data_IF_010997274460
#
_entry.id   IF_010997274460
#
_cell.length_a   1.000
_cell.length_b   1.000
_cell.length_c   1.000
_cell.angle_alpha   90.00
_cell.angle_beta   90.00
_cell.angle_gamma   90.00
#
_symmetry.space_group_name_H-M   'P 1'
#
loop_
_entity.id
_entity.type
_entity.pdbx_description
1 polymer ?
#
# COMPACT_ATOMS: atom_id res chain seq x y z
N UNK A 1 39.25 -2.99 -37.19
CA UNK A 1 37.77 -3.19 -37.03
C UNK A 1 37.46 -2.67 -35.54
N UNK A 2 37.73 -1.26 -35.25
CA UNK A 2 36.54 -0.83 -34.65
C UNK A 2 35.84 -1.67 -33.88
N UNK A 3 34.77 -1.16 -32.85
CA UNK A 3 34.28 -0.26 -31.91
C UNK A 3 34.67 -0.49 -31.10
N UNK A 4 34.91 0.84 -30.41
CA UNK A 4 35.17 1.08 -29.11
C UNK A 4 33.60 1.10 -28.31
N UNK A 5 33.04 0.94 -27.68
CA UNK A 5 31.97 1.70 -26.92
C UNK A 5 32.44 2.02 -25.14
N UNK A 6 32.92 3.58 -25.54
CA UNK A 6 32.27 4.27 -24.30
C UNK A 6 31.69 4.40 -23.31
N UNK A 7 31.45 4.19 -22.25
CA UNK A 7 30.38 4.20 -21.65
C UNK A 7 31.01 5.63 -20.53
N UNK A 8 30.25 7.12 -21.44
CA UNK A 8 30.45 8.22 -21.26
C UNK A 8 29.52 8.28 -19.34
N UNK A 9 30.62 7.42 -17.66
CA UNK A 9 29.68 8.15 -16.61
C UNK A 9 29.73 9.82 -16.51
N UNK A 10 28.39 10.41 -17.06
CA UNK A 10 28.33 12.25 -17.07
C UNK A 10 27.63 11.99 -15.35
N UNK A 11 28.36 12.07 -14.26
CA UNK A 11 28.00 12.52 -13.33
C UNK A 11 27.33 14.34 -12.93
N UNK A 12 25.64 14.21 -13.32
CA UNK A 12 25.33 14.84 -13.14
C UNK A 12 25.10 15.34 -11.64
N UNK A 13 26.07 15.44 -10.80
CA UNK A 13 25.75 15.81 -9.23
C UNK A 13 25.11 17.58 -9.80
N UNK A 14 23.91 17.66 -9.16
CA UNK A 14 23.67 19.26 -8.74
C UNK A 14 21.92 19.00 -8.51
N UNK A 15 21.71 18.30 -7.45
CA UNK A 15 21.29 19.34 -6.48
C UNK A 15 19.65 19.81 -5.93
N UNK A 16 19.21 19.19 -5.10
CA UNK A 16 18.15 19.63 -4.35
C UNK A 16 17.74 19.62 -3.37
N UNK A 17 18.77 20.64 -2.22
CA UNK A 17 17.92 21.32 -1.37
C UNK A 17 16.56 21.67 -1.55
N UNK A 18 15.66 21.25 -1.38
CA UNK A 18 14.09 22.10 -0.44
C UNK A 18 14.34 21.63 0.94
N UNK A 19 15.11 22.00 1.86
CA UNK A 19 14.97 22.85 3.00
C UNK A 19 14.37 24.12 2.93
N UNK A 20 13.28 24.71 2.59
CA UNK A 20 12.99 26.37 2.48
C UNK A 20 11.39 26.09 2.86
N UNK A 21 11.36 26.92 4.43
CA UNK A 21 9.82 26.86 4.48
C UNK A 21 9.31 28.26 3.88
N UNK A 22 7.85 28.08 3.79
CA UNK A 22 7.55 29.62 3.03
C UNK A 22 6.33 29.18 4.26
N UNK A 23 6.13 30.64 5.09
CA UNK A 23 5.02 30.78 5.81
C UNK A 23 3.80 31.24 4.55
N UNK A 24 2.63 31.01 4.84
CA UNK A 24 1.88 31.78 4.72
C UNK A 24 0.71 31.13 5.49
N UNK A 25 0.14 31.94 6.16
CA UNK A 25 -1.39 31.88 7.03
C UNK A 25 -2.57 30.83 6.64
N UNK A 26 -2.45 29.84 7.22
CA UNK A 26 -3.44 29.46 7.62
C UNK A 26 -3.66 28.64 8.26
N UNK A 27 -4.57 28.67 9.78
CA UNK A 27 -4.76 27.98 10.78
C UNK A 27 -4.58 26.49 10.14
N UNK A 28 -3.37 26.00 9.95
CA UNK A 28 -3.38 24.09 10.14
C UNK A 28 -2.44 24.12 11.26
N UNK A 29 -2.88 22.80 12.11
CA UNK A 29 -2.12 22.23 12.92
C UNK A 29 -0.73 22.40 12.02
N UNK A 30 0.51 22.79 13.19
CA UNK A 30 1.90 22.43 12.87
C UNK A 30 2.37 21.76 12.25
N UNK A 31 1.51 20.15 12.44
CA UNK A 31 1.85 18.62 12.28
C UNK A 31 1.17 18.35 10.82
N UNK A 32 1.23 18.88 9.95
CA UNK A 32 0.17 18.31 8.95
C UNK A 32 0.86 18.20 7.72
N UNK A 33 1.24 17.60 7.22
CA UNK A 33 1.93 16.72 6.27
C UNK A 33 1.05 17.29 4.82
N UNK A 34 1.61 17.36 3.78
CA UNK A 34 1.20 18.34 2.82
C UNK A 34 0.80 17.11 1.43
N UNK A 35 -0.01 17.39 1.00
CA UNK A 35 -1.11 16.35 -0.27
C UNK A 35 0.31 15.97 -1.16
N UNK A 36 1.32 16.76 -1.66
CA UNK A 36 2.47 16.61 -2.54
C UNK A 36 3.31 15.34 -1.24
N UNK A 37 3.51 15.81 0.05
CA UNK A 37 4.88 14.86 0.41
C UNK A 37 4.28 13.42 0.39
N UNK A 38 2.53 13.48 0.63
CA UNK A 38 1.92 11.81 1.11
C UNK A 38 1.81 11.30 -0.27
N UNK A 39 1.25 11.74 -1.42
CA UNK A 39 1.60 11.29 -2.48
C UNK A 39 2.78 11.13 -3.10
N UNK A 40 4.24 11.90 -2.84
CA UNK A 40 5.60 11.58 -3.18
C UNK A 40 5.55 10.24 -2.17
N UNK A 41 5.18 9.77 -0.95
CA UNK A 41 5.54 9.03 0.27
C UNK A 41 4.80 7.39 -0.58
N UNK A 42 3.72 7.46 -0.87
CA UNK A 42 2.80 6.36 -1.25
C UNK A 42 3.25 5.99 -2.59
N UNK A 43 3.56 7.04 -3.66
CA UNK A 43 4.20 6.54 -5.11
C UNK A 43 5.73 5.99 -4.94
N UNK A 44 6.52 6.11 -3.77
CA UNK A 44 7.78 5.99 -3.45
C UNK A 44 7.81 4.69 -2.68
N UNK A 45 6.49 3.94 -2.10
CA UNK A 45 6.27 3.13 -1.10
C UNK A 45 6.14 2.06 -2.04
N UNK A 46 4.93 2.55 -3.17
CA UNK A 46 3.96 1.50 -3.68
C UNK A 46 4.00 0.95 -5.27
N UNK A 47 4.80 1.82 -5.65
CA UNK A 47 4.89 2.69 -7.30
C UNK A 47 3.50 2.92 -7.47
N UNK A 48 3.26 2.88 -9.25
CA UNK A 48 2.06 3.29 -9.88
C UNK A 48 2.03 4.80 -10.30
N UNK A 49 0.71 5.58 -10.41
CA UNK A 49 0.67 6.72 -10.58
C UNK A 49 -0.89 7.47 -9.74
N UNK A 50 -0.62 8.37 -8.91
CA UNK A 50 -1.60 8.70 -8.69
C UNK A 50 -2.54 9.99 -9.51
N UNK A 51 -3.87 9.14 -9.36
CA UNK A 51 -4.81 9.82 -9.86
C UNK A 51 -5.42 10.79 -9.34
N UNK A 52 -5.69 10.90 -7.91
CA UNK A 52 -6.35 11.78 -6.75
C UNK A 52 -6.09 11.49 -6.01
N UNK A 53 -5.72 12.80 -5.05
CA UNK A 53 -5.55 12.90 -3.86
C UNK A 53 -6.49 13.50 -3.32
N UNK A 54 -7.45 13.53 -2.01
CA UNK A 54 -7.97 14.00 -1.00
C UNK A 54 -8.09 14.65 0.00
N UNK A 55 -7.61 16.04 0.70
CA UNK A 55 -7.43 15.74 2.28
C UNK A 55 -9.21 16.11 2.77
N UNK A 56 -9.49 15.20 3.74
CA UNK A 56 -10.81 15.06 4.91
C UNK A 56 -10.06 14.96 6.19
N UNK A 57 -11.09 15.43 6.92
CA UNK A 57 -11.07 15.57 8.47
C UNK A 57 -11.94 14.64 9.22
N UNK A 58 -11.65 13.59 10.13
CA UNK A 58 -12.68 12.80 10.19
C UNK A 58 -12.62 12.60 11.77
N UNK A 59 -13.59 12.80 12.81
CA UNK A 59 -12.97 12.97 14.17
C UNK A 59 -11.81 13.56 14.45
N UNK A 60 -11.83 14.29 14.06
CA UNK A 60 -10.55 15.74 14.17
C UNK A 60 -9.10 14.94 14.00
N UNK A 61 -9.13 14.18 12.68
CA UNK A 61 -8.18 12.98 12.82
C UNK A 61 -7.96 13.76 11.18
N UNK A 62 -6.67 14.19 11.17
CA UNK A 62 -7.01 14.77 9.52
C UNK A 62 -6.15 13.11 8.42
N UNK A 63 -6.89 13.39 7.85
CA UNK A 63 -6.58 12.02 6.81
C UNK A 63 -6.66 12.49 5.23
N UNK A 64 -6.15 11.40 4.47
CA UNK A 64 -5.66 11.94 2.52
C UNK A 64 -6.46 10.50 2.36
N UNK A 65 -7.21 10.96 1.71
CA UNK A 65 -7.76 9.50 0.52
C UNK A 65 -6.98 9.45 -1.04
N UNK A 66 -6.45 8.63 -0.86
CA UNK A 66 -5.19 8.61 -2.44
C UNK A 66 -6.07 7.78 -3.39
N UNK A 67 -6.24 8.40 -4.51
CA UNK A 67 -6.36 6.69 -5.69
C UNK A 67 -5.03 6.43 -6.38
N UNK A 68 -4.80 5.51 -6.30
CA UNK A 68 -3.43 4.94 -6.92
C UNK A 68 -3.73 3.81 -8.13
N UNK A 69 -3.06 4.50 -9.10
CA UNK A 69 -3.46 3.47 -10.47
C UNK A 69 -2.16 2.55 -10.66
N UNK A 70 -2.02 1.30 -10.40
CA UNK A 70 -1.09 0.58 -10.56
C UNK A 70 -1.33 -0.86 -11.38
N UNK A 71 -0.50 -1.46 -12.41
CA UNK A 71 -1.30 -2.52 -13.57
C UNK A 71 -2.45 -2.05 -14.15
N UNK A 72 -2.87 -0.76 -14.34
CA UNK A 72 -4.33 -0.59 -14.53
C UNK A 72 -5.28 -1.11 -13.57
N UNK A 73 -4.86 -1.38 -12.44
CA UNK A 73 -6.20 -1.62 -11.14
C UNK A 73 -5.42 0.07 -10.15
N UNK A 74 -7.23 0.47 -9.89
CA UNK A 74 -7.18 1.50 -9.22
C UNK A 74 -7.15 0.72 -7.69
N UNK A 75 -6.05 1.44 -7.02
CA UNK A 75 -6.38 1.60 -5.29
C UNK A 75 -6.87 2.37 -4.39
N UNK A 76 -7.80 1.98 -3.61
CA UNK A 76 -7.77 3.32 -2.60
C UNK A 76 -6.84 3.30 -1.35
N UNK A 77 -6.56 4.54 -1.19
CA UNK A 77 -5.28 4.29 0.24
C UNK A 77 -5.38 5.48 0.83
N UNK A 78 -6.25 4.96 2.35
CA UNK A 78 -6.38 5.76 3.37
C UNK A 78 -5.10 6.22 3.91
N UNK A 79 -4.95 7.13 4.73
CA UNK A 79 -3.30 7.70 5.20
C UNK A 79 -3.63 8.70 6.20
N UNK A 80 -2.78 8.41 7.73
CA UNK A 80 -3.00 9.52 8.05
C UNK A 80 -2.22 11.00 8.24
N UNK A 81 -2.79 11.91 8.32
CA UNK A 81 -2.47 13.32 8.05
C UNK A 81 -1.48 13.89 8.58
N UNK A 82 -1.01 13.27 10.23
CA UNK A 82 -0.33 14.02 10.87
C UNK A 82 0.92 13.41 10.87
N UNK A 83 1.15 12.20 10.60
CA UNK A 83 2.38 10.95 10.65
C UNK A 83 2.52 10.16 9.04
N UNK A 84 1.58 10.14 8.38
CA UNK A 84 2.07 9.32 7.06
C UNK A 84 1.78 8.07 7.16
N UNK A 85 1.37 7.87 8.25
CA UNK A 85 0.69 6.03 8.45
C UNK A 85 -0.45 5.66 7.06
N UNK A 86 -0.09 4.64 7.12
CA UNK A 86 -0.78 3.81 5.58
C UNK A 86 -2.19 3.23 6.47
N UNK A 87 -3.35 3.42 6.72
CA UNK A 87 -4.20 2.96 7.62
C UNK A 87 -4.95 1.67 6.60
N UNK A 88 -5.25 1.57 5.39
CA UNK A 88 -6.25 1.13 4.91
C UNK A 88 -5.56 1.23 3.01
N UNK A 89 -5.71 0.20 2.86
CA UNK A 89 -5.22 0.29 1.29
C UNK A 89 -6.04 -1.32 0.51
N UNK A 90 -7.10 -0.57 -0.34
CA UNK A 90 -8.31 -1.24 -0.72
C UNK A 90 -7.79 -1.19 -2.38
N UNK A 91 -8.10 -2.38 -2.91
CA UNK A 91 -8.47 -2.84 -4.41
C UNK A 91 -9.76 -2.09 -4.70
N UNK A 92 -10.05 -1.32 -5.53
CA UNK A 92 -11.53 -0.94 -6.08
C UNK A 92 -11.52 -1.94 -7.21
N UNK A 93 -12.31 -3.03 -7.28
CA UNK A 93 -13.19 -4.16 -7.75
C UNK A 93 -13.64 -2.85 -9.05
N UNK A 94 -12.78 -3.17 -10.26
CA UNK A 94 -13.71 -2.51 -11.58
C UNK A 94 -14.85 -3.41 -12.06
N UNK A 95 -15.81 -2.79 -11.60
CA UNK A 95 -17.50 -3.96 -11.95
C UNK A 95 -16.84 -3.47 -13.43
N UNK A 96 -16.53 -4.34 -14.24
CA UNK A 96 -16.71 -4.72 -15.83
C UNK A 96 -18.04 -5.59 -16.56
N UNK A 97 -18.61 -5.15 -16.47
CA UNK A 97 -20.03 -5.48 -17.18
C UNK A 97 -19.52 -6.80 -18.46
N UNK A 98 -19.67 -7.96 -18.37
CA UNK A 98 -19.62 -8.76 -19.15
C UNK A 98 -19.77 -8.45 -20.56
N UNK A 99 -18.44 -9.10 -21.32
CA UNK A 99 -18.10 -9.66 -22.65
C UNK A 99 -17.24 -10.34 -22.55
N UNK A 100 -17.53 -11.42 -23.11
CA UNK A 100 -16.55 -12.80 -23.15
C UNK A 100 -15.64 -12.81 -24.47
N UNK A 101 -14.19 -13.06 -24.35
CA UNK A 101 -13.94 -14.47 -24.98
C UNK A 101 -12.07 -13.85 -24.43
N UNK A 102 -11.13 -15.30 -23.97
CA UNK A 102 -10.27 -15.71 -24.60
C UNK A 102 -10.07 -17.04 -23.73
N UNK A 103 -9.84 -18.30 -24.92
CA UNK A 103 -9.34 -19.39 -24.12
C UNK A 103 -7.89 -19.30 -24.68
N UNK A 104 -7.35 -20.47 -23.51
CA UNK A 104 -6.09 -20.91 -23.79
C UNK A 104 -4.66 -20.72 -22.80
N UNK A 105 -4.27 -21.11 -21.92
CA UNK A 105 -3.15 -21.45 -21.42
C UNK A 105 -1.38 -20.83 -21.16
N UNK A 106 -0.91 -21.14 -20.39
CA UNK A 106 -0.11 -22.20 -19.63
C UNK A 106 0.65 -21.55 -18.47
N UNK A 107 0.86 -22.66 -17.29
CA UNK A 107 1.10 -22.42 -16.30
C UNK A 107 2.87 -22.12 -16.66
N UNK A 108 3.59 -21.23 -15.55
CA UNK A 108 4.91 -21.82 -14.41
C UNK A 108 5.98 -20.83 -14.35
N UNK A 109 5.46 -20.60 -13.09
CA UNK A 109 6.94 -20.56 -11.48
C UNK A 109 8.35 -20.03 -12.21
N UNK A 110 8.38 -18.90 -10.14
CA UNK A 110 9.62 -18.79 -9.81
C UNK A 110 10.55 -17.71 -10.41
N UNK A 111 10.86 -16.76 -9.43
CA UNK A 111 12.35 -16.42 -8.58
C UNK A 111 12.08 -15.57 -7.77
N UNK A 112 12.45 -15.84 -6.64
CA UNK A 112 12.86 -14.98 -5.56
C UNK A 112 14.21 -13.62 -5.42
N UNK A 113 14.43 -12.93 -5.06
CA UNK A 113 15.59 -11.86 -3.90
C UNK A 113 15.52 -11.09 -3.50
N UNK A 114 16.26 -11.24 -2.53
CA UNK A 114 16.45 -10.45 -0.95
C UNK A 114 16.87 -8.77 -1.30
N UNK A 115 16.21 -7.98 -0.28
CA UNK A 115 16.75 -6.98 0.39
C UNK A 115 17.64 -5.53 0.17
N UNK A 116 17.26 -4.55 0.54
CA UNK A 116 18.14 -3.83 1.60
C UNK A 116 17.89 -3.53 3.42
N UNK A 117 18.55 -3.55 4.10
CA UNK A 117 18.35 -2.94 5.44
C UNK A 117 17.23 -1.73 5.62
N UNK A 118 16.83 -1.89 6.86
CA UNK A 118 16.29 -0.53 7.15
C UNK A 118 16.44 -0.17 8.59
N UNK A 119 16.77 1.14 9.04
CA UNK A 119 17.36 1.20 10.41
C UNK A 119 16.33 1.39 11.30
N UNK A 120 16.21 1.31 12.94
CA UNK A 120 15.27 1.48 13.86
C UNK A 120 14.84 2.97 13.97
N UNK A 121 13.26 3.30 14.32
CA UNK A 121 13.06 4.40 15.54
C UNK A 121 12.22 3.88 15.90
N UNK A 122 12.35 3.99 17.23
CA UNK A 122 11.35 3.10 18.46
C UNK A 122 9.84 3.44 18.46
N UNK A 123 9.45 2.75 18.25
CA UNK A 123 8.29 2.14 19.32
C UNK A 123 7.88 0.57 18.45
N UNK A 124 8.00 -0.51 19.11
CA UNK A 124 7.92 -1.85 18.25
C UNK A 124 7.65 -1.49 17.05
N UNK A 125 8.26 -2.00 16.22
CA UNK A 125 7.48 -1.50 14.78
C UNK A 125 6.92 -2.59 14.17
N UNK A 126 5.50 -1.73 13.89
CA UNK A 126 4.69 -2.55 13.47
C UNK A 126 4.99 -3.24 12.08
N UNK A 127 4.68 -4.86 11.59
CA UNK A 127 4.94 -5.08 10.69
C UNK A 127 4.27 -4.05 9.57
N UNK A 128 5.21 -4.55 8.46
CA UNK A 128 4.38 -3.31 7.34
C UNK A 128 3.13 -3.95 6.58
N UNK A 129 2.21 -3.50 6.28
CA UNK A 129 1.04 -3.92 5.39
C UNK A 129 1.15 -4.70 4.10
N UNK A 130 2.76 -4.64 3.53
CA UNK A 130 3.23 -5.60 2.70
C UNK A 130 3.41 -6.95 3.11
N UNK A 131 3.95 -7.08 4.53
CA UNK A 131 4.50 -7.70 5.11
C UNK A 131 3.39 -8.69 6.13
N UNK A 132 2.22 -7.99 5.74
CA UNK A 132 0.78 -8.49 6.74
C UNK A 132 0.02 -9.26 5.52
N UNK A 133 -0.01 -8.36 4.16
CA UNK A 133 -0.60 -8.78 3.18
C UNK A 133 0.51 -10.07 2.16
N UNK A 134 1.42 -10.35 2.40
CA UNK A 134 2.59 -12.14 2.34
C UNK A 134 2.14 -13.06 3.42
N UNK A 135 2.04 -12.76 4.46
CA UNK A 135 1.71 -13.45 5.33
C UNK A 135 0.43 -14.47 5.24
N UNK A 136 -0.70 -13.70 4.79
CA UNK A 136 -1.64 -13.54 4.69
C UNK A 136 -2.05 -14.54 3.24
N UNK A 137 -1.43 -14.28 1.94
CA UNK A 137 -1.30 -15.12 0.97
C UNK A 137 -0.48 -16.28 1.31
N UNK A 138 0.31 -16.47 1.98
CA UNK A 138 1.05 -17.83 2.29
C UNK A 138 0.04 -18.44 3.11
N UNK A 139 -0.81 -17.92 3.83
CA UNK A 139 -1.62 -19.01 4.55
C UNK A 139 -2.73 -19.49 3.68
N UNK A 140 -3.19 -18.13 2.82
CA UNK A 140 -4.51 -18.92 1.57
C UNK A 140 -4.67 -18.51 0.46
N UNK A 141 -4.97 -19.43 -0.73
CA UNK A 141 -4.77 -19.38 -2.16
C UNK A 141 -5.86 -18.37 -2.21
N UNK A 142 -5.27 -17.44 -3.08
CA UNK A 142 -6.53 -16.47 -3.68
C UNK A 142 -5.47 -15.29 -4.06
N UNK A 143 -6.57 -13.81 -4.77
CA UNK A 143 -5.90 -12.70 -5.00
C UNK A 143 -6.51 -11.72 -3.78
N UNK A 144 -5.51 -11.11 -3.69
CA UNK A 144 -5.38 -10.27 -2.78
C UNK A 144 -6.63 -8.55 -3.18
N UNK A 145 -7.07 -8.57 -2.30
CA UNK A 145 -8.50 -7.23 -2.32
C UNK A 145 -8.12 -5.96 -0.73
N UNK A 146 -7.82 -6.81 -0.02
CA UNK A 146 -7.83 -5.66 0.99
C UNK A 146 -7.04 -5.65 1.98
N UNK A 147 -6.04 -4.36 2.63
CA UNK A 147 -5.51 -4.82 4.00
C UNK A 147 -5.97 -3.67 4.75
N UNK A 148 -6.31 -3.35 5.87
CA UNK A 148 -6.93 -2.59 7.07
C UNK A 148 -5.96 -3.10 8.38
N UNK A 149 -6.29 -1.74 8.94
CA UNK A 149 -5.74 -1.53 10.30
C UNK A 149 -7.01 -1.78 11.57
N UNK A 150 -6.71 -2.53 12.02
CA UNK A 150 -8.10 -2.73 13.14
C UNK A 150 -7.40 -2.64 14.53
N UNK A 151 -8.10 -1.93 15.79
CA UNK A 151 -7.94 -1.94 17.14
C UNK A 151 -9.28 -2.79 17.61
N UNK A 152 -8.32 -4.05 18.60
CA UNK A 152 -9.63 -4.39 19.73
C UNK A 152 -8.67 -4.45 20.68
N UNK A 153 -9.23 -4.39 21.84
CA UNK A 153 -9.31 -4.86 22.77
C UNK A 153 -7.46 -4.19 23.46
N UNK A 154 -7.56 -2.71 22.64
CA UNK A 154 -5.99 -2.13 22.93
C UNK A 154 -4.75 -2.89 22.15
N UNK A 155 -5.20 -3.71 21.29
CA UNK A 155 -4.47 -5.06 20.66
C UNK A 155 -4.63 -4.01 19.32
N UNK A 156 -3.39 -3.99 18.20
CA UNK A 156 -3.36 -3.80 16.97
C UNK A 156 -3.57 -5.04 15.68
N UNK A 157 -4.18 -5.33 14.67
CA UNK A 157 -4.26 -6.16 14.65
C UNK A 157 -4.50 -5.76 12.62
N UNK A 158 -3.87 -6.48 11.74
CA UNK A 158 -3.83 -6.07 10.01
C UNK A 158 -4.96 -7.25 9.84
N UNK A 159 -6.35 -6.39 9.57
CA UNK A 159 -7.28 -7.87 8.55
C UNK A 159 -6.78 -7.48 6.93
N UNK A 160 -6.41 -8.90 6.46
CA UNK A 160 -6.00 -8.77 5.64
C UNK A 160 -7.29 -9.52 4.43
N UNK A 161 -8.18 -9.32 3.75
CA UNK A 161 -8.96 -9.69 2.57
C UNK A 161 -8.48 -10.47 1.36
N UNK A 162 -8.88 -11.86 1.15
CA UNK A 162 -8.23 -13.00 0.22
C UNK A 162 -9.76 -13.09 -0.68
N UNK A 163 -9.63 -12.86 -2.12
CA UNK A 163 -10.65 -13.42 -3.09
C UNK A 163 -10.65 -14.50 -2.97
N UNK A 164 -10.91 -15.89 -2.80
CA UNK A 164 -11.00 -16.94 -2.92
C UNK A 164 -11.73 -17.47 -4.30
N UNK A 165 -12.69 -16.89 -4.57
CA UNK A 165 -13.97 -17.27 -5.94
C UNK A 165 -14.51 -15.81 -5.89
N UNK A 166 -15.57 -15.68 -7.34
CA UNK A 166 -16.57 -14.69 -7.07
C UNK A 166 -17.73 -14.07 -5.89
N UNK A 167 -18.01 -15.13 -4.94
CA UNK A 167 -18.62 -15.01 -3.97
C UNK A 167 -17.97 -15.38 -2.60
N UNK A 168 -16.51 -15.72 -2.75
CA UNK A 168 -16.04 -16.51 -1.00
C UNK A 168 -14.54 -15.50 -1.18
N UNK A 169 -14.69 -15.03 -0.31
CA UNK A 169 -13.71 -14.35 0.69
C UNK A 169 -13.29 -15.06 1.70
N UNK A 170 -11.65 -14.62 2.42
CA UNK A 170 -11.39 -14.85 2.99
C UNK A 170 -10.70 -14.09 3.95
N UNK A 171 -10.77 -13.84 5.56
CA UNK A 171 -10.42 -12.69 6.22
C UNK A 171 -9.33 -13.35 7.05
N UNK A 172 -8.11 -12.98 6.89
CA UNK A 172 -7.00 -13.00 7.88
C UNK A 172 -6.47 -12.25 8.55
N UNK A 173 -7.05 -12.50 10.12
CA UNK A 173 -6.17 -11.44 11.33
C UNK A 173 -5.19 -11.46 11.86
N UNK A 174 -4.40 -10.47 11.10
CA UNK A 174 -2.40 -10.75 11.87
C UNK A 174 -1.90 -9.65 12.83
N UNK A 175 -1.78 -10.15 14.00
CA UNK A 175 -0.91 -9.49 15.17
C UNK A 175 -0.49 -8.95 14.68
N UNK A 176 -0.05 -7.30 14.82
CA UNK A 176 0.47 -5.80 13.99
C UNK A 176 2.28 -5.94 14.64
N UNK A 177 2.56 -6.49 15.58
CA UNK A 177 3.57 -6.77 16.34
C UNK A 177 4.15 -7.72 15.59
N UNK A 178 3.51 -8.78 15.96
CA UNK A 178 4.23 -9.97 15.57
C UNK A 178 4.24 -11.02 14.66
N UNK A 179 3.51 -10.38 13.84
CA UNK A 179 2.74 -11.22 12.44
C UNK A 179 2.23 -12.41 12.78
N UNK A 180 1.77 -12.69 14.03
CA UNK A 180 1.16 -14.46 14.61
C UNK A 180 0.08 -14.00 13.55
N UNK A 181 -0.89 -15.04 12.86
CA UNK A 181 -2.06 -14.99 12.67
C UNK A 181 -2.93 -15.31 14.05
N UNK A 182 -3.72 -15.09 14.19
CA UNK A 182 -4.67 -14.92 15.17
C UNK A 182 -6.11 -15.09 15.14
N UNK A 183 -6.68 -15.00 13.47
CA UNK A 183 -7.50 -15.54 12.80
C UNK A 183 -7.92 -15.56 11.88
N UNK A 184 -8.59 -16.81 11.49
CA UNK A 184 -8.70 -17.29 9.49
C UNK A 184 -10.47 -17.56 9.53
N UNK A 185 -11.26 -16.94 8.93
CA UNK A 185 -12.48 -17.27 8.56
C UNK A 185 -13.12 -16.52 7.23
N UNK A 186 -13.95 -17.46 6.61
CA UNK A 186 -14.57 -16.97 5.31
C UNK A 186 -15.87 -16.64 5.09
N UNK A 187 -16.03 -15.96 4.59
CA UNK A 187 -17.53 -15.37 3.89
C UNK A 187 -18.22 -15.87 2.86
N UNK A 188 -19.20 -15.83 2.70
CA UNK A 188 -19.85 -16.40 1.20
C UNK A 188 -20.87 -15.28 0.92
N UNK A 189 -21.17 -14.74 -0.20
CA UNK A 189 -21.82 -13.60 -0.18
C UNK A 189 -23.07 -13.96 -0.35
N UNK A 190 -23.73 -15.55 -0.37
CA UNK A 190 -25.02 -15.91 -0.17
C UNK A 190 -25.62 -16.01 1.08
N UNK A 191 -25.27 -15.61 2.17
CA UNK A 191 -25.37 -16.09 3.78
C UNK A 191 -26.28 -14.90 4.42
#
# INVERSE_FOLDING_TARGET
>A
MKKTVLFILIFLAVGSACFYGIAKAVNRPDTLLSESDVSSMIQQKYGGTIENASFSQKDDEPIYRITLLKDDIPYHITVNGENGEVQSLIKQKVEKQTSTQTKNNTEEEQKKSEQPPVSPTSDEPLISMEQARDIALQKVKGTFSSVEIEEEEGQTFYEVEIDQSKTREAKVMINAYSGHVDSLTYENDDD
#
